data_IF_093514583863
#
_entry.id   IF_093514583863
#
_cell.length_a   1.000
_cell.length_b   1.000
_cell.length_c   1.000
_cell.angle_alpha   90.00
_cell.angle_beta   90.00
_cell.angle_gamma   90.00
#
_symmetry.space_group_name_H-M   'P 1'
#
loop_
_entity.id
_entity.type
_entity.pdbx_description
1 polymer ?
#
# COMPACT_ATOMS: atom_id res chain seq x y z
N UNK A 1 5.73 19.66 18.15
CA UNK A 1 6.24 18.81 17.70
C UNK A 1 5.34 18.25 17.28
N UNK A 2 4.46 17.53 16.74
CA UNK A 2 3.44 16.54 16.95
C UNK A 2 3.93 15.51 15.11
N UNK A 3 4.71 15.52 14.66
CA UNK A 3 4.60 14.56 13.09
C UNK A 3 5.77 14.00 12.75
N UNK A 4 6.44 13.22 13.41
CA UNK A 4 7.56 12.17 13.42
C UNK A 4 6.65 10.81 13.49
N UNK A 5 5.70 10.34 14.49
CA UNK A 5 5.09 9.64 14.93
C UNK A 5 4.59 8.65 13.92
N UNK A 6 4.01 9.04 13.20
CA UNK A 6 3.31 8.51 11.96
C UNK A 6 4.35 8.43 10.82
N UNK A 7 5.43 9.10 10.92
CA UNK A 7 6.45 8.84 9.71
C UNK A 7 7.55 7.84 9.84
N UNK A 8 7.57 7.92 11.43
CA UNK A 8 8.44 6.13 11.70
C UNK A 8 7.74 5.04 11.49
N UNK A 9 6.50 5.24 11.62
CA UNK A 9 5.95 3.70 12.13
C UNK A 9 5.31 3.37 10.10
N UNK A 10 5.27 4.48 9.00
CA UNK A 10 4.86 4.22 8.11
C UNK A 10 6.50 4.01 7.37
N UNK A 11 7.75 3.99 8.33
CA UNK A 11 9.07 3.84 7.86
C UNK A 11 9.76 2.20 8.37
N UNK A 12 8.97 2.00 9.75
CA UNK A 12 9.14 0.70 10.13
C UNK A 12 8.31 -0.92 9.61
N UNK A 13 7.77 -0.44 8.77
CA UNK A 13 6.96 -1.63 7.98
C UNK A 13 5.99 -2.24 8.63
N UNK A 14 4.95 -1.48 8.88
CA UNK A 14 4.24 -2.14 8.98
C UNK A 14 2.31 -2.11 8.52
N UNK A 15 2.51 -1.01 7.37
CA UNK A 15 1.31 -0.38 6.80
C UNK A 15 1.20 0.16 5.63
N UNK A 16 1.36 -0.94 4.71
CA UNK A 16 1.16 -1.16 3.09
C UNK A 16 0.07 -0.58 2.58
N UNK A 17 -1.40 -0.89 3.23
CA UNK A 17 -2.11 -0.43 3.30
C UNK A 17 -2.05 0.82 3.23
N UNK A 18 -2.14 2.13 4.26
CA UNK A 18 -1.78 3.15 4.52
C UNK A 18 -1.04 4.01 3.42
N UNK A 19 0.23 2.94 3.10
CA UNK A 19 0.86 4.11 2.40
C UNK A 19 -0.06 4.72 0.69
N UNK A 20 -0.81 3.47 0.79
CA UNK A 20 -1.48 2.88 -0.34
C UNK A 20 -2.19 4.32 -0.92
N UNK A 21 -3.09 4.37 0.60
CA UNK A 21 -4.41 5.45 0.90
C UNK A 21 -2.93 6.82 0.47
N UNK A 22 -2.45 6.97 1.38
CA UNK A 22 -1.17 8.33 1.18
C UNK A 22 -1.02 8.32 -0.53
N UNK A 23 -0.75 7.29 -1.17
CA UNK A 23 -0.23 7.61 -2.26
C UNK A 23 -1.16 8.05 -3.55
N UNK A 24 -2.32 6.96 -3.05
CA UNK A 24 -4.12 7.05 -4.16
C UNK A 24 -4.54 8.53 -3.27
N UNK A 25 -4.73 9.16 -2.05
CA UNK A 25 -4.90 10.43 -2.28
C UNK A 25 -4.43 11.82 -2.63
N UNK A 26 -2.94 11.16 -2.80
CA UNK A 26 -2.40 12.32 -3.69
C UNK A 26 -2.14 12.04 -5.32
N UNK A 27 -2.23 10.72 -5.81
CA UNK A 27 -2.69 10.31 -7.88
C UNK A 27 -3.99 10.70 -7.85
N UNK A 28 -5.09 9.99 -7.47
CA UNK A 28 -6.10 10.03 -7.57
C UNK A 28 -7.09 10.63 -6.41
N UNK A 29 -7.06 11.91 -6.26
CA UNK A 29 -8.29 12.86 -5.65
C UNK A 29 -9.57 12.53 -5.96
N UNK A 30 -9.78 11.97 -6.58
CA UNK A 30 -11.54 12.12 -7.19
C UNK A 30 -11.72 10.38 -7.83
N UNK A 31 -10.89 9.35 -7.10
CA UNK A 31 -11.36 7.87 -6.92
C UNK A 31 -11.81 7.34 -5.83
N UNK A 32 -12.58 6.30 -5.42
CA UNK A 32 -12.36 6.09 -4.45
C UNK A 32 -11.72 4.84 -3.92
N UNK A 33 -10.42 4.98 -2.96
CA UNK A 33 -9.55 4.05 -2.83
C UNK A 33 -10.03 2.37 -2.23
N UNK A 34 -9.67 1.23 -3.00
CA UNK A 34 -10.00 -0.09 -3.17
C UNK A 34 -10.19 -0.06 -1.14
N UNK A 35 -10.73 -0.64 -0.56
CA UNK A 35 -10.67 -0.94 0.27
C UNK A 35 -9.82 -2.15 1.21
N UNK A 36 -9.30 -2.56 1.99
CA UNK A 36 -8.28 -3.08 2.86
C UNK A 36 -8.18 -4.42 1.94
N UNK A 37 -9.74 -5.18 2.29
CA UNK A 37 -8.96 -6.66 1.80
C UNK A 37 -9.35 -6.59 -0.20
N UNK A 38 -9.75 -5.56 -0.80
CA UNK A 38 -9.87 -5.67 -2.09
C UNK A 38 -8.02 -5.26 -2.42
N UNK A 39 -7.45 -4.37 -1.73
CA UNK A 39 -5.99 -4.27 -2.26
C UNK A 39 -5.17 -5.56 -1.54
N UNK A 40 -5.90 -6.08 -0.86
CA UNK A 40 -4.79 -7.31 -0.37
C UNK A 40 -5.31 -8.31 -1.45
N UNK A 41 -6.67 -8.61 -1.95
CA UNK A 41 -6.92 -9.41 -3.26
C UNK A 41 -5.83 -9.18 -4.53
N UNK A 42 -5.84 -7.62 -4.92
CA UNK A 42 -5.47 -7.51 -5.87
C UNK A 42 -4.09 -7.66 -5.82
N UNK A 43 -3.53 -7.12 -4.38
CA UNK A 43 -1.73 -7.63 -4.01
C UNK A 43 -1.53 -8.72 -4.19
N UNK A 44 -2.04 -9.81 -3.82
CA UNK A 44 -1.74 -11.51 -4.03
C UNK A 44 -1.99 -11.88 -5.37
N UNK A 45 -2.87 -11.15 -6.02
CA UNK A 45 -3.34 -11.57 -7.41
C UNK A 45 -1.96 -11.15 -8.39
N UNK A 46 -1.59 -10.26 -7.86
CA UNK A 46 -0.64 -9.78 -8.57
C UNK A 46 1.16 -10.31 -8.11
N UNK A 47 0.97 -10.72 -6.96
CA UNK A 47 2.35 -11.49 -6.78
C UNK A 47 2.00 -13.25 -7.19
N UNK A 48 0.65 -13.46 -7.14
CA UNK A 48 0.25 -14.77 -8.25
C UNK A 48 0.58 -14.39 -9.43
N UNK A 49 0.36 -13.74 -10.38
CA UNK A 49 0.04 -13.61 -11.56
C UNK A 49 2.13 -13.37 -11.92
N UNK A 50 2.62 -12.53 -11.06
CA UNK A 50 3.97 -12.36 -11.20
C UNK A 50 4.82 -13.12 -10.31
N UNK A 51 5.08 -14.57 -10.83
CA UNK A 51 5.90 -15.36 -10.60
C UNK A 51 7.86 -15.25 -10.44
N UNK A 52 7.64 -14.48 -11.50
CA UNK A 52 9.10 -13.86 -12.27
C UNK A 52 9.64 -13.35 -11.55
N UNK A 53 9.65 -12.42 -10.04
CA UNK A 53 10.18 -12.11 -8.91
C UNK A 53 10.85 -13.29 -8.00
N UNK A 54 10.49 -14.49 -8.01
CA UNK A 54 10.77 -15.98 -7.41
C UNK A 54 11.92 -16.51 -7.84
N UNK A 55 12.38 -16.14 -8.92
CA UNK A 55 13.47 -17.18 -9.74
C UNK A 55 14.53 -16.05 -10.36
N UNK A 56 15.59 -15.39 -9.46
CA UNK A 56 16.69 -15.84 -9.66
C UNK A 56 17.72 -14.80 -8.65
#
# INVERSE_FOLDING_TARGET
>A
MRGVGRYLNSVLGGDRYARYLEFHARHHAGAEPLSEREYWRAYHAHQDAHPEGRCC
#
